data_IF_536260622992
#
_entry.id   IF_536260622992
#
_cell.length_a   1.000
_cell.length_b   1.000
_cell.length_c   1.000
_cell.angle_alpha   90.00
_cell.angle_beta   90.00
_cell.angle_gamma   90.00
#
_symmetry.space_group_name_H-M   'P 1'
#
loop_
_entity.id
_entity.type
_entity.pdbx_description
1 polymer ?
#
# COMPACT_ATOMS: atom_id res chain seq x y z
N UNK A 1 -16.58 -7.36 4.82
CA UNK A 1 -18.07 -8.41 4.32
C UNK A 1 -19.38 -8.02 5.87
N UNK A 2 -20.51 -7.41 5.43
CA UNK A 2 -21.79 -6.86 6.05
C UNK A 2 -22.99 -7.69 5.98
N UNK A 3 -23.98 -8.11 6.43
CA UNK A 3 -24.97 -8.42 5.74
C UNK A 3 -26.04 -7.47 6.08
N UNK A 4 -26.86 -6.98 5.40
CA UNK A 4 -28.23 -5.86 5.82
C UNK A 4 -29.04 -6.32 6.46
N UNK A 5 -29.27 -5.98 7.69
CA UNK A 5 -30.79 -6.50 8.01
C UNK A 5 -31.89 -5.85 8.55
N UNK A 6 -31.62 -4.42 7.87
CA UNK A 6 -32.96 -3.63 7.34
C UNK A 6 -33.01 -2.62 6.24
N UNK A 7 -33.97 -2.41 5.48
CA UNK A 7 -34.26 -1.55 4.81
C UNK A 7 -33.86 -0.35 4.70
N UNK A 8 -34.40 0.02 5.63
CA UNK A 8 -34.29 1.49 6.18
C UNK A 8 -32.41 2.06 6.23
N UNK A 9 -31.56 0.94 6.92
CA UNK A 9 -30.26 1.45 7.29
C UNK A 9 -29.15 0.79 5.39
N UNK A 10 -30.06 0.27 4.80
CA UNK A 10 -29.03 0.43 3.32
C UNK A 10 -27.71 1.24 3.13
N UNK A 11 -28.62 3.02 3.22
CA UNK A 11 -27.40 3.80 3.04
C UNK A 11 -26.33 3.70 3.83
N UNK A 12 -26.72 3.36 5.53
CA UNK A 12 -25.53 3.41 6.36
C UNK A 12 -24.77 2.24 6.07
N UNK A 13 -24.87 1.30 5.62
CA UNK A 13 -24.24 0.11 5.12
C UNK A 13 -23.37 0.44 3.78
N UNK A 14 -23.74 0.89 2.95
CA UNK A 14 -23.00 1.60 1.77
C UNK A 14 -21.92 2.91 2.41
N UNK A 15 -22.69 3.69 2.80
CA UNK A 15 -21.49 4.62 3.52
C UNK A 15 -20.20 3.96 4.42
N UNK A 16 -20.75 3.01 5.20
CA UNK A 16 -19.53 2.47 5.61
C UNK A 16 -18.91 1.65 5.01
N UNK A 17 -19.22 0.80 3.72
CA UNK A 17 -18.67 -0.09 3.29
C UNK A 17 -17.71 0.52 2.14
N UNK A 18 -18.11 2.05 1.37
CA UNK A 18 -17.40 3.45 1.10
C UNK A 18 -15.98 3.60 1.86
N UNK A 19 -16.57 3.64 2.74
CA UNK A 19 -15.48 4.43 4.22
C UNK A 19 -14.20 3.44 4.13
N UNK A 20 -14.82 1.98 4.60
CA UNK A 20 -13.58 0.70 4.73
C UNK A 20 -12.95 0.61 3.19
N UNK A 21 -13.63 1.00 2.43
CA UNK A 21 -12.90 0.66 0.51
C UNK A 21 -11.94 1.66 0.27
N UNK A 22 -11.90 2.78 1.63
CA UNK A 22 -10.73 3.76 0.86
C UNK A 22 -9.60 3.86 2.51
N UNK A 23 -10.25 3.66 3.78
CA UNK A 23 -9.78 4.47 4.43
C UNK A 23 -8.71 3.12 4.92
N UNK A 24 -7.56 3.50 5.70
CA UNK A 24 -6.48 2.28 6.22
C UNK A 24 -5.92 1.87 4.88
N UNK A 25 -5.54 0.84 4.38
CA UNK A 25 -5.31 -0.01 3.59
C UNK A 25 -6.33 0.01 2.78
N UNK A 26 -6.58 0.57 1.19
CA UNK A 26 -7.81 0.50 0.38
C UNK A 26 -8.02 -0.50 0.27
N UNK A 27 -8.96 -1.35 0.02
CA UNK A 27 -9.38 -2.76 -0.55
C UNK A 27 -10.99 -2.95 -0.89
N UNK A 28 -11.21 -3.98 -1.40
CA UNK A 28 -12.56 -4.18 -1.63
C UNK A 28 -13.72 -4.27 -0.18
N UNK A 29 -14.88 -4.30 0.03
CA UNK A 29 -15.90 -4.44 0.27
C UNK A 29 -17.11 -5.42 -0.06
N UNK A 30 -17.57 -5.52 0.64
CA UNK A 30 -18.84 -6.68 0.18
C UNK A 30 -19.94 -6.54 1.16
N UNK A 31 -21.47 -6.35 0.52
CA UNK A 31 -21.96 -6.27 1.30
C UNK A 31 -23.29 -6.82 0.78
N UNK A 32 -23.89 -8.30 1.50
CA UNK A 32 -24.77 -9.04 1.60
C UNK A 32 -25.95 -8.16 1.80
N UNK A 33 -26.79 -8.17 0.53
CA UNK A 33 -28.49 -7.81 0.61
C UNK A 33 -29.66 -8.53 0.15
N UNK A 34 -30.71 -9.28 1.37
CA UNK A 34 -30.81 -10.15 0.51
C UNK A 34 -32.24 -9.82 -0.30
N UNK A 35 -33.19 -10.08 -0.77
CA UNK A 35 -34.29 -9.74 -1.47
C UNK A 35 -35.17 -8.94 -1.00
N UNK A 36 -35.49 -10.12 0.55
CA UNK A 36 -36.79 -9.03 1.19
C UNK A 36 -35.87 -7.99 2.12
N UNK A 37 -34.91 -7.49 1.81
CA UNK A 37 -34.00 -6.19 2.29
C UNK A 37 -34.61 -5.10 1.70
N UNK A 38 -33.98 -5.71 0.34
CA UNK A 38 -33.84 -4.74 -1.34
C UNK A 38 -35.34 -3.91 -1.50
N UNK A 39 -36.36 -4.91 -1.67
CA UNK A 39 -37.37 -4.69 -2.19
C UNK A 39 -38.41 -4.37 -0.97
N UNK A 40 -38.13 -4.37 0.39
CA UNK A 40 -38.54 -4.04 1.69
C UNK A 40 -39.55 -2.02 1.12
N UNK A 41 -40.43 -1.88 1.74
CA UNK A 41 -40.91 -1.08 1.87
C UNK A 41 -40.28 -0.24 3.43
N UNK A 42 -40.22 1.05 3.11
CA UNK A 42 -39.88 1.64 4.53
C UNK A 42 -40.13 2.90 4.35
N UNK A 43 -41.07 3.52 5.21
CA UNK A 43 -41.30 5.06 5.83
C UNK A 43 -39.90 5.65 5.28
N UNK A 44 -40.05 6.98 4.31
CA UNK A 44 -38.70 7.78 4.09
C UNK A 44 -38.48 8.64 5.27
N UNK A 45 -39.55 8.98 6.24
CA UNK A 45 -38.70 9.43 7.15
C UNK A 45 -37.82 9.17 8.06
N UNK A 46 -37.79 7.48 8.26
CA UNK A 46 -36.83 6.35 8.99
C UNK A 46 -35.91 6.34 8.29
N UNK A 47 -35.33 6.66 6.91
CA UNK A 47 -34.39 6.59 5.99
C UNK A 47 -33.54 7.61 6.69
N UNK A 48 -32.18 7.69 7.02
CA UNK A 48 -31.03 8.54 7.30
C UNK A 48 -30.36 8.22 6.02
N UNK A 49 -29.77 9.47 5.46
CA UNK A 49 -29.19 9.41 3.86
C UNK A 49 -27.21 9.73 4.61
N UNK A 50 -27.04 8.90 3.94
CA UNK A 50 -25.51 8.53 3.85
C UNK A 50 -25.08 9.92 3.61
N UNK A 51 -23.96 10.15 4.66
CA UNK A 51 -23.08 11.22 4.36
C UNK A 51 -22.04 10.74 3.14
N UNK A 52 -21.94 11.80 2.85
CA UNK A 52 -20.46 11.99 1.55
C UNK A 52 -18.73 11.88 2.63
N UNK A 53 -18.51 10.21 2.01
CA UNK A 53 -17.35 9.59 2.43
C UNK A 53 -16.25 10.66 2.44
N UNK A 54 -15.57 11.67 2.71
CA UNK A 54 -14.59 12.13 2.62
C UNK A 54 -12.77 11.57 2.58
N UNK A 55 -12.15 12.32 1.73
CA UNK A 55 -10.68 11.79 1.71
C UNK A 55 -10.36 11.08 3.24
N UNK A 56 -9.70 9.66 3.09
CA UNK A 56 -8.93 9.88 4.63
C UNK A 56 -7.48 10.76 4.31
N UNK A 57 -7.14 11.31 5.41
CA UNK A 57 -6.03 12.19 5.40
C UNK A 57 -4.76 11.25 5.60
N UNK A 58 -4.13 12.19 5.05
CA UNK A 58 -2.56 11.15 4.77
C UNK A 58 -1.78 10.74 6.22
N UNK A 59 -1.24 9.74 6.54
CA UNK A 59 -0.52 9.58 7.14
C UNK A 59 1.02 9.68 6.85
N UNK A 60 1.66 10.17 8.07
CA UNK A 60 3.17 10.34 8.34
C UNK A 60 3.56 9.71 9.21
N UNK A 61 4.71 9.31 8.75
CA UNK A 61 5.68 7.77 10.09
C UNK A 61 6.62 9.08 11.42
N UNK A 62 6.59 9.11 12.08
CA UNK A 62 7.68 9.29 13.36
C UNK A 62 8.59 10.16 12.48
N UNK A 63 9.39 11.54 12.96
CA UNK A 63 10.43 12.07 12.03
C UNK A 63 11.79 10.93 13.24
N UNK A 64 11.67 10.16 14.14
CA UNK A 64 12.58 9.69 14.63
C UNK A 64 12.67 7.97 13.58
N UNK A 65 11.59 7.64 13.33
CA UNK A 65 11.69 6.07 12.73
C UNK A 65 12.39 6.97 11.03
N UNK A 66 11.45 8.15 10.44
CA UNK A 66 12.56 8.21 9.32
C UNK A 66 13.99 9.04 9.51
N UNK A 67 14.48 9.56 10.30
CA UNK A 67 15.91 9.43 10.83
C UNK A 67 16.39 7.97 10.51
N UNK A 68 16.02 6.95 11.79
CA UNK A 68 16.53 5.60 12.02
C UNK A 68 16.63 5.30 10.25
N UNK A 69 15.39 5.33 9.32
CA UNK A 69 15.42 4.19 8.24
C UNK A 69 16.59 5.53 7.40
N UNK A 70 16.55 6.88 7.28
CA UNK A 70 17.96 7.20 6.04
C UNK A 70 19.17 6.69 7.14
N UNK A 71 19.63 6.63 8.02
CA UNK A 71 20.60 6.23 8.68
C UNK A 71 21.36 4.94 7.95
N UNK A 72 20.01 4.01 8.31
CA UNK A 72 19.94 2.54 7.09
C UNK A 72 20.50 2.77 5.85
N UNK A 73 20.40 3.59 5.10
CA UNK A 73 20.42 3.75 3.66
C UNK A 73 21.69 4.70 3.88
N UNK A 74 22.02 5.38 4.59
CA UNK A 74 23.39 5.85 4.57
C UNK A 74 24.77 5.04 4.79
N UNK A 75 24.30 4.22 5.47
CA UNK A 75 25.36 2.89 5.81
C UNK A 75 24.70 1.71 4.42
N UNK A 76 24.42 1.79 3.61
CA UNK A 76 24.07 0.40 2.39
C UNK A 76 25.48 0.70 1.49
N UNK A 77 25.84 -0.64 1.24
CA UNK A 77 26.72 -0.80 -0.09
C UNK A 77 26.09 -1.00 -1.08
N UNK A 78 24.86 -1.09 -1.64
CA UNK A 78 23.76 -2.15 -2.27
C UNK A 78 22.25 -2.28 -2.17
N UNK A 79 22.20 -0.70 -1.68
CA UNK A 79 20.65 -0.16 -1.67
C UNK A 79 19.73 -0.55 -2.92
N UNK A 80 18.26 -0.82 -2.39
CA UNK A 80 17.78 -1.41 -3.23
C UNK A 80 15.94 -0.55 -3.01
N UNK A 81 15.90 0.02 -3.99
CA UNK A 81 14.51 0.33 -3.71
C UNK A 81 12.84 -0.45 -4.53
N UNK A 82 11.82 -0.80 -3.70
CA UNK A 82 10.66 -1.78 -4.26
C UNK A 82 9.29 -1.04 -3.99
N UNK A 83 9.56 -0.42 -5.06
CA UNK A 83 7.67 0.85 -4.88
C UNK A 83 6.89 -0.57 -5.48
N UNK A 84 5.91 -0.09 -4.27
CA UNK A 84 4.38 -1.06 -4.37
C UNK A 84 3.49 0.29 -4.66
N UNK A 85 1.96 -0.46 -4.66
CA UNK A 85 0.73 -0.06 -4.62
C UNK A 85 0.35 1.03 -3.69
N UNK A 86 0.99 1.12 -2.52
CA UNK A 86 0.43 2.04 -1.23
C UNK A 86 0.97 3.16 -1.96
N UNK A 87 2.12 3.41 -2.97
CA UNK A 87 2.84 4.63 -3.26
C UNK A 87 1.38 5.60 -4.03
N UNK A 88 1.08 4.57 -5.05
CA UNK A 88 0.11 5.12 -5.92
C UNK A 88 -1.37 5.76 -5.17
N UNK A 89 -1.76 4.85 -4.17
CA UNK A 89 -2.70 4.70 -3.10
C UNK A 89 -3.05 6.18 -2.42
N UNK A 90 -1.33 6.34 -1.89
CA UNK A 90 -0.64 7.56 -0.99
C UNK A 90 -0.60 8.85 -1.79
N UNK A 91 -0.77 8.89 -3.30
CA UNK A 91 -0.51 9.75 -4.20
C UNK A 91 0.69 10.41 -4.04
N UNK A 92 1.69 9.87 -3.46
CA UNK A 92 3.74 10.28 -3.46
C UNK A 92 4.33 9.28 -4.42
N UNK A 93 3.64 9.91 -5.80
CA UNK A 93 4.20 9.51 -6.85
C UNK A 93 5.63 10.48 -7.03
N UNK A 94 5.50 12.12 -7.15
CA UNK A 94 6.18 12.83 -6.95
C UNK A 94 7.61 13.01 -5.97
N UNK A 95 6.96 12.39 -4.61
CA UNK A 95 8.15 12.25 -3.21
C UNK A 95 9.03 11.26 -3.70
N UNK A 96 8.55 9.99 -4.15
CA UNK A 96 9.16 8.83 -4.72
C UNK A 96 9.89 9.08 -5.46
N UNK A 97 9.47 9.84 -6.98
CA UNK A 97 10.58 10.13 -8.01
C UNK A 97 11.84 11.00 -7.15
N UNK A 98 11.30 12.23 -6.33
CA UNK A 98 12.40 13.28 -5.99
C UNK A 98 13.45 12.03 -5.01
N UNK A 99 12.23 11.16 -4.27
CA UNK A 99 13.96 10.61 -3.07
C UNK A 99 14.83 9.71 -3.75
N UNK A 100 13.75 8.95 -5.22
CA UNK A 100 14.97 7.95 -6.04
C UNK A 100 16.25 9.27 -6.74
N UNK A 101 15.55 10.22 -7.57
CA UNK A 101 16.34 10.96 -8.04
C UNK A 101 17.77 11.79 -7.30
N UNK A 102 17.29 12.28 -5.75
CA UNK A 102 18.20 12.91 -4.76
C UNK A 102 19.27 11.41 -4.21
N UNK A 103 18.65 9.93 -3.98
CA UNK A 103 19.27 9.16 -3.44
C UNK A 103 20.28 8.36 -4.37
N UNK A 104 20.00 8.58 -5.88
CA UNK A 104 19.96 7.83 -6.87
C UNK A 104 20.45 5.94 -6.39
N UNK A 105 19.54 5.96 -5.58
CA UNK A 105 19.56 4.12 -5.50
C UNK A 105 18.43 3.81 -6.34
N UNK A 106 19.33 2.37 -7.32
CA UNK A 106 18.20 1.64 -8.39
C UNK A 106 16.59 1.23 -7.91
N UNK A 107 15.78 1.07 -8.57
CA UNK A 107 14.36 0.62 -8.11
C UNK A 107 13.79 -0.52 -8.75
N UNK A 108 12.97 -1.45 -8.15
CA UNK A 108 12.36 -2.28 -9.22
C UNK A 108 11.22 -1.57 -8.44
N UNK A 109 9.86 -1.51 -9.70
CA UNK A 109 8.44 -1.53 -9.37
C UNK A 109 8.01 -3.25 -9.61
N UNK A 110 6.77 -3.15 -7.97
CA UNK A 110 6.28 -4.50 -8.04
C UNK A 110 4.95 -4.46 -9.37
N UNK A 111 4.42 -5.37 -9.73
CA UNK A 111 3.03 -5.39 -10.58
C UNK A 111 2.86 -4.17 -10.49
N UNK A 112 1.99 -3.77 -9.34
CA UNK A 112 0.87 -2.72 -8.67
C UNK A 112 1.67 -1.39 -8.68
N UNK A 113 3.22 -1.41 -8.72
CA UNK A 113 3.94 -0.34 -8.04
C UNK A 113 4.39 0.32 -9.84
N UNK A 114 3.86 -0.32 -10.73
CA UNK A 114 4.08 -0.05 -12.34
C UNK A 114 3.39 1.41 -12.27
N UNK A 115 4.10 2.68 -13.10
CA UNK A 115 3.75 3.80 -13.10
C UNK A 115 3.75 4.89 -12.09
N UNK A 116 4.29 4.66 -11.13
CA UNK A 116 4.98 5.36 -9.91
C UNK A 116 5.97 6.09 -10.30
N UNK A 117 7.35 5.34 -11.21
CA UNK A 117 7.84 5.64 -11.69
C UNK A 117 8.51 5.08 -13.46
N UNK A 118 9.13 5.61 -13.94
CA UNK A 118 8.90 5.48 -15.69
C UNK A 118 9.78 4.15 -15.75
N UNK A 119 9.49 2.88 -16.07
CA UNK A 119 10.15 1.45 -16.39
C UNK A 119 11.60 1.90 -17.35
N UNK A 120 11.62 2.79 -18.09
CA UNK A 120 12.70 3.22 -18.70
C UNK A 120 13.95 3.99 -18.08
N UNK A 121 13.61 4.51 -16.64
CA UNK A 121 14.43 5.02 -16.22
C UNK A 121 16.06 4.56 -15.77
N UNK A 122 16.74 5.19 -15.62
CA UNK A 122 18.28 4.53 -15.65
C UNK A 122 18.02 4.00 -14.34
N UNK A 123 17.80 3.88 -13.60
CA UNK A 123 17.76 3.46 -12.26
C UNK A 123 16.97 2.20 -12.35
N UNK A 124 16.31 2.48 -12.68
CA UNK A 124 15.31 0.95 -13.09
C UNK A 124 16.00 -0.17 -13.17
N UNK A 125 15.85 -1.13 -12.24
CA UNK A 125 16.79 -2.40 -12.39
C UNK A 125 15.61 -3.76 -12.83
N UNK A 126 14.52 -3.12 -13.31
CA UNK A 126 13.52 -4.50 -14.28
C UNK A 126 14.09 -5.91 -14.66
N UNK A 127 14.59 -5.68 -15.53
CA UNK A 127 15.30 -6.34 -16.04
C UNK A 127 16.24 -7.23 -15.31
N UNK A 128 16.85 -7.00 -14.24
CA UNK A 128 17.90 -7.56 -13.87
C UNK A 128 17.38 -8.18 -11.80
N UNK A 129 15.79 -8.11 -12.45
CA UNK A 129 15.49 -8.01 -10.46
C UNK A 129 15.74 -8.95 -10.14
N UNK A 130 16.15 -10.42 -10.30
CA UNK A 130 16.96 -11.48 -9.59
C UNK A 130 18.22 -11.24 -9.18
N UNK A 131 19.04 -10.47 -9.77
CA UNK A 131 20.65 -10.15 -9.67
C UNK A 131 20.39 -8.67 -8.33
N UNK A 132 19.39 -8.03 -8.28
CA UNK A 132 19.29 -7.03 -7.45
C UNK A 132 18.54 -7.65 -6.08
N UNK A 133 18.17 -8.36 -6.08
CA UNK A 133 17.21 -8.48 -4.92
C UNK A 133 18.73 -9.86 -4.11
N UNK A 134 19.18 -10.80 -5.14
CA UNK A 134 19.85 -11.21 -4.21
C UNK A 134 21.43 -10.65 -3.81
N UNK A 135 21.77 -9.40 -4.59
CA UNK A 135 22.99 -8.49 -4.43
C UNK A 135 22.67 -7.91 -3.40
N UNK A 136 21.32 -7.07 -3.07
CA UNK A 136 20.89 -5.91 -1.76
C UNK A 136 21.58 -6.42 -0.87
N UNK A 137 22.21 -4.99 0.21
CA UNK A 137 22.24 -5.44 1.61
C UNK A 137 21.30 -4.85 2.08
N UNK A 138 20.71 -3.94 1.35
CA UNK A 138 19.37 -2.73 2.17
C UNK A 138 18.09 -2.81 1.18
N UNK A 139 17.15 -3.06 1.52
CA UNK A 139 16.07 -3.09 0.70
C UNK A 139 14.60 -2.36 1.25
N UNK A 140 14.86 -0.73 0.65
CA UNK A 140 13.31 -0.12 0.96
C UNK A 140 12.12 -0.68 0.30
N UNK A 141 10.90 -1.22 1.18
CA UNK A 141 9.49 -1.07 0.66
C UNK A 141 8.90 -0.05 0.62
N UNK A 142 8.83 0.50 -0.35
CA UNK A 142 8.04 2.05 -0.41
C UNK A 142 6.47 1.28 -0.80
N UNK A 143 6.11 1.18 0.53
CA UNK A 143 4.06 0.60 0.24
C UNK A 143 4.34 -0.70 -0.71
N UNK A 144 4.91 -1.20 -0.65
CA UNK A 144 5.12 -2.84 -0.95
C UNK A 144 5.31 -3.80 0.07
N UNK A 145 4.48 -5.28 0.10
CA UNK A 145 4.50 -6.41 0.98
C UNK A 145 5.63 -7.57 0.26
N UNK A 146 6.27 -8.08 1.33
CA UNK A 146 7.03 -9.60 1.18
C UNK A 146 6.18 -10.52 1.14
N UNK A 147 5.32 -10.41 0.10
CA UNK A 147 4.01 -12.18 -0.30
C UNK A 147 4.93 -12.57 -1.19
N UNK A 148 4.18 -13.56 -2.06
CA UNK A 148 4.59 -14.88 -2.40
C UNK A 148 5.56 -13.97 -4.29
N UNK A 149 4.21 -13.12 -4.30
CA UNK A 149 5.21 -12.34 -5.76
C UNK A 149 6.92 -12.27 -5.33
N UNK A 150 6.87 -11.72 -4.04
CA UNK A 150 8.28 -11.41 -3.24
C UNK A 150 9.44 -12.09 -2.47
N UNK A 151 8.69 -13.53 -2.88
CA UNK A 151 9.12 -14.93 -2.71
C UNK A 151 9.44 -14.33 -0.34
N UNK A 152 8.64 -13.77 0.10
CA UNK A 152 8.25 -13.48 0.83
C UNK A 152 10.02 -13.00 1.44
N UNK A 153 10.52 -12.58 1.04
CA UNK A 153 11.95 -11.53 1.45
C UNK A 153 12.77 -13.00 1.95
N UNK A 154 12.34 -14.05 0.97
CA UNK A 154 13.66 -14.91 1.57
C UNK A 154 14.50 -15.76 1.21
N UNK A 155 15.88 -16.11 1.11
CA UNK A 155 16.66 -16.96 0.37
C UNK A 155 16.41 -18.17 -0.57
N UNK A 156 16.54 -18.33 -1.31
CA UNK A 156 17.82 -18.15 -2.08
C UNK A 156 17.08 -16.59 -3.12
N UNK A 157 16.16 -15.88 -3.38
CA UNK A 157 16.15 -15.36 -4.44
C UNK A 157 16.29 -13.43 -3.90
N UNK A 158 16.21 -13.51 -2.30
CA UNK A 158 16.54 -12.64 -1.56
C UNK A 158 18.26 -12.86 -1.44
N UNK A 159 19.10 -12.11 -0.84
CA UNK A 159 20.25 -11.59 -0.18
C UNK A 159 19.93 -12.14 1.21
N UNK A 160 21.03 -13.22 1.77
CA UNK A 160 20.50 -14.25 3.17
C UNK A 160 20.47 -12.68 4.53
N UNK A 161 21.52 -11.91 4.08
CA UNK A 161 21.73 -11.01 5.21
C UNK A 161 21.20 -9.87 5.22
N UNK A 162 20.25 -9.56 4.27
CA UNK A 162 19.41 -8.26 3.58
C UNK A 162 18.76 -7.75 4.68
N UNK A 163 19.15 -6.20 4.75
CA UNK A 163 18.10 -5.55 6.19
C UNK A 163 16.81 -4.75 5.42
N UNK A 164 15.73 -5.28 5.17
CA UNK A 164 14.59 -4.58 4.97
C UNK A 164 14.56 -3.29 6.16
N UNK A 165 13.80 -2.36 5.43
CA UNK A 165 13.03 -0.91 6.10
C UNK A 165 11.45 -1.21 5.33
N UNK A 166 10.73 -0.95 6.06
CA UNK A 166 9.12 -1.30 5.34
C UNK A 166 8.81 0.18 5.85
N UNK A 167 8.20 0.89 4.61
CA UNK A 167 7.36 2.28 4.37
C UNK A 167 6.01 1.72 4.11
N UNK A 168 4.97 1.18 5.28
CA UNK A 168 3.63 0.70 4.75
C UNK A 168 2.44 1.54 5.79
N UNK A 169 0.99 1.54 5.15
CA UNK A 169 0.16 2.38 6.13
C UNK A 169 -0.89 1.16 7.13
N UNK A 170 -0.16 0.25 7.09
CA UNK A 170 -0.66 -0.94 7.97
C UNK A 170 0.66 -1.90 9.15
N UNK A 171 0.44 -1.25 10.23
CA UNK A 171 1.22 -1.96 10.85
C UNK A 171 0.96 -3.54 10.57
N UNK A 172 0.54 -4.15 10.81
CA UNK A 172 0.13 -5.15 10.68
C UNK A 172 1.59 -6.08 9.47
N UNK A 173 1.54 -5.29 8.70
CA UNK A 173 2.29 -5.58 7.16
C UNK A 173 3.54 -5.71 7.94
N UNK A 174 4.44 -5.09 8.45
CA UNK A 174 5.67 -4.02 8.94
C UNK A 174 5.90 -5.66 9.96
N UNK A 175 7.35 -6.36 9.33
CA UNK A 175 8.21 -7.36 9.89
C UNK A 175 7.28 -8.37 9.71
N UNK A 176 6.38 -8.65 8.69
CA UNK A 176 6.23 -9.57 7.98
C UNK A 176 7.19 -10.81 7.38
#
# INVERSE_FOLDING_TARGET
AHAVEHTHRIPFYVEMAVRYSIYGRPGACYLDMPDDIILGEVDEEKVQQAATVVEPPRMIAPEQEVERALNVLEGAQRPLIIVGKGMAWSRAEDEVRAFIERTQVPFLASPMGKGVMDDNHPLSVGAARSHALQEADVIYLLGARLNWIMHFGKPPRFNKNVRIVQLDISPEAISQ
#
